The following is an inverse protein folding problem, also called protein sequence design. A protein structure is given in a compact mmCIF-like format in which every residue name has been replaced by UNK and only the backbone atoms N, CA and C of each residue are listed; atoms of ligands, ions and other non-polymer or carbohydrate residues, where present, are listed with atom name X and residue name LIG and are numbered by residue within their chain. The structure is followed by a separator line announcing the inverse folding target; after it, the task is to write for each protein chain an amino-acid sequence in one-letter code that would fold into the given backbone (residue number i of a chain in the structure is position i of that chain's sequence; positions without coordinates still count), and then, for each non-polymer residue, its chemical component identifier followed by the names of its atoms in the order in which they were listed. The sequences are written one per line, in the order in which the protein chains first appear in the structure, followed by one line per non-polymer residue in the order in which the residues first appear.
data_IF_669238064351
#
_entry.id   IF_669238064351
#
_cell.length_a   1.000
_cell.length_b   1.000
_cell.length_c   1.000
_cell.angle_alpha   90.00
_cell.angle_beta   90.00
_cell.angle_gamma   90.00
#
_symmetry.space_group_name_H-M   'P 1'
#
loop_
_entity.id
_entity.type
_entity.pdbx_description
1 polymer ?
#
# COMPACT_ATOMS: atom_id res chain seq x y z
N UNK A 1 0.60 -40.73 -32.71
CA UNK A 1 0.13 -39.66 -31.82
C UNK A 1 0.39 -38.58 -32.94
N UNK A 2 -1.11 -37.95 -32.91
CA UNK A 2 -1.72 -37.32 -34.34
C UNK A 2 -1.26 -36.12 -33.93
N UNK A 3 -1.00 -35.27 -34.73
CA UNK A 3 -0.33 -33.81 -34.87
C UNK A 3 -1.33 -32.84 -33.88
N UNK A 4 -2.53 -33.05 -34.23
CA UNK A 4 -3.35 -32.29 -33.28
C UNK A 4 -3.10 -32.38 -31.79
N UNK A 5 -3.54 -33.61 -31.38
CA UNK A 5 -2.91 -33.99 -30.20
C UNK A 5 -1.53 -32.80 -29.35
N UNK A 6 -0.64 -33.16 -30.25
CA UNK A 6 0.70 -31.95 -29.60
C UNK A 6 0.54 -30.30 -29.83
N UNK A 7 -0.13 -30.14 -30.39
CA UNK A 7 -0.74 -28.78 -30.45
C UNK A 7 -1.98 -28.42 -29.66
N UNK A 8 -2.33 -28.83 -29.32
CA UNK A 8 -3.57 -28.91 -28.22
C UNK A 8 -2.53 -28.72 -26.91
N UNK A 9 -1.86 -30.07 -26.72
CA UNK A 9 -0.55 -29.54 -25.24
C UNK A 9 0.17 -28.58 -25.28
N UNK A 10 1.05 -27.89 -26.09
CA UNK A 10 1.11 -27.06 -26.93
C UNK A 10 0.53 -25.48 -26.05
N UNK A 11 -0.50 -25.35 -26.12
CA UNK A 11 -1.05 -24.21 -26.42
C UNK A 11 -1.47 -24.43 -24.45
N UNK A 12 -2.04 -25.60 -24.10
CA UNK A 12 -2.38 -25.61 -22.57
C UNK A 12 -1.25 -25.07 -21.94
N UNK A 13 0.01 -25.84 -22.12
CA UNK A 13 1.77 -25.14 -21.77
C UNK A 13 1.78 -23.84 -21.25
N UNK A 14 1.42 -23.38 -22.61
CA UNK A 14 1.62 -21.86 -23.40
C UNK A 14 0.69 -21.39 -22.79
N UNK A 15 -0.76 -21.34 -22.17
CA UNK A 15 -1.77 -20.55 -21.30
C UNK A 15 -0.94 -20.77 -19.69
N UNK A 16 -1.31 -21.44 -19.34
CA UNK A 16 -0.33 -22.32 -17.99
C UNK A 16 0.58 -21.79 -17.69
N UNK A 17 1.82 -21.48 -18.13
CA UNK A 17 2.97 -20.49 -18.18
C UNK A 17 2.95 -18.97 -18.79
N UNK A 18 1.91 -18.63 -19.41
CA UNK A 18 1.18 -17.13 -19.27
C UNK A 18 0.93 -16.71 -17.75
N UNK A 19 0.01 -17.43 -17.69
CA UNK A 19 -0.84 -17.72 -16.15
C UNK A 19 0.11 -17.75 -14.94
N UNK A 20 1.14 -18.19 -15.29
CA UNK A 20 2.33 -18.48 -13.84
C UNK A 20 3.24 -17.14 -14.35
N UNK A 21 3.11 -16.95 -15.13
CA UNK A 21 4.40 -15.43 -15.59
C UNK A 21 3.09 -14.30 -15.19
N UNK A 22 2.37 -14.35 -15.61
CA UNK A 22 1.68 -13.03 -14.43
C UNK A 22 1.39 -13.21 -13.20
N UNK A 23 1.00 -13.77 -12.60
CA UNK A 23 1.37 -14.32 -10.94
C UNK A 23 2.97 -13.73 -10.28
N UNK A 24 3.66 -14.36 -11.18
CA UNK A 24 5.04 -14.20 -10.61
C UNK A 24 5.28 -12.57 -10.60
N UNK A 25 5.10 -12.01 -11.76
CA UNK A 25 5.09 -10.70 -11.89
C UNK A 25 4.47 -9.48 -11.08
N UNK A 26 2.96 -9.99 -10.64
CA UNK A 26 2.30 -9.84 -9.70
C UNK A 26 2.88 -9.56 -7.89
N UNK A 27 3.45 -10.70 -7.80
CA UNK A 27 4.26 -10.77 -6.62
C UNK A 27 5.36 -10.01 -6.63
N UNK A 28 6.54 -9.76 -7.53
CA UNK A 28 7.06 -9.22 -7.86
C UNK A 28 7.00 -7.57 -7.56
N UNK A 29 6.06 -7.22 -8.37
CA UNK A 29 5.35 -5.70 -8.10
C UNK A 29 5.28 -5.41 -6.82
N UNK A 30 4.35 -6.34 -5.67
CA UNK A 30 4.45 -6.43 -4.71
C UNK A 30 5.41 -6.15 -4.10
N UNK A 31 6.42 -6.84 -3.86
CA UNK A 31 7.60 -7.00 -3.25
C UNK A 31 8.28 -6.08 -3.84
N UNK A 32 8.63 -5.50 -4.51
CA UNK A 32 9.07 -3.88 -5.33
C UNK A 32 8.86 -3.09 -4.78
N UNK A 33 6.81 -2.79 -4.25
CA UNK A 33 6.61 -1.63 -3.50
C UNK A 33 6.45 -1.74 -1.99
N UNK A 34 6.68 -2.89 -1.63
CA UNK A 34 6.37 -3.14 -0.40
C UNK A 34 7.83 -2.98 0.26
N UNK A 35 8.93 -3.14 -0.33
CA UNK A 35 10.42 -3.13 0.17
C UNK A 35 11.11 -1.79 -0.48
N UNK A 36 10.13 -0.63 -0.63
CA UNK A 36 10.90 0.22 -1.50
C UNK A 36 11.63 0.86 0.25
N UNK A 37 12.48 1.88 0.11
CA UNK A 37 13.22 2.54 1.43
C UNK A 37 12.28 3.65 1.58
N UNK A 38 12.46 3.87 2.80
CA UNK A 38 10.76 5.04 3.46
C UNK A 38 12.39 6.11 2.97
N UNK A 39 11.94 7.24 1.76
CA UNK A 39 12.80 7.90 1.86
C UNK A 39 12.86 8.95 2.42
N UNK A 40 13.38 10.39 2.37
CA UNK A 40 13.45 11.40 2.86
C UNK A 40 11.94 12.55 2.59
N UNK A 41 11.51 12.14 1.58
CA UNK A 41 10.46 12.51 0.58
C UNK A 41 8.96 11.90 1.17
N UNK A 42 9.10 10.88 1.46
CA UNK A 42 7.92 9.67 1.97
C UNK A 42 7.87 9.86 3.20
N UNK A 43 9.23 10.17 4.08
CA UNK A 43 8.60 10.74 5.56
C UNK A 43 8.16 12.22 5.86
N UNK A 44 8.70 13.32 4.43
CA UNK A 44 8.48 14.92 4.30
C UNK A 44 6.54 14.54 4.18
N UNK A 45 6.33 13.81 3.01
CA UNK A 45 4.87 13.06 3.11
C UNK A 45 4.03 12.70 4.29
N UNK A 46 4.57 11.51 4.96
CA UNK A 46 3.73 11.45 6.13
C UNK A 46 3.54 12.17 7.44
N UNK A 47 4.65 12.88 7.53
CA UNK A 47 4.79 14.24 8.72
C UNK A 47 3.63 15.34 8.42
N UNK A 48 3.29 15.64 6.64
CA UNK A 48 2.63 16.51 6.47
C UNK A 48 1.06 16.11 6.70
N UNK A 49 1.24 14.66 6.11
CA UNK A 49 -0.31 13.72 6.72
C UNK A 49 -1.00 14.10 7.98
N UNK A 50 -0.23 14.12 8.77
CA UNK A 50 -0.17 13.59 10.26
C UNK A 50 -0.66 15.57 10.90
N UNK A 51 0.00 16.68 10.48
CA UNK A 51 -0.12 17.50 10.61
C UNK A 51 -1.45 18.18 9.97
N UNK A 52 -1.96 18.00 8.84
CA UNK A 52 -2.80 18.20 7.56
C UNK A 52 -4.09 17.18 8.82
N UNK A 53 -4.46 16.09 9.30
CA UNK A 53 -5.05 15.38 10.25
C UNK A 53 -5.27 16.35 11.30
N UNK A 54 -4.04 16.98 12.39
CA UNK A 54 -4.44 17.31 13.32
C UNK A 54 -5.42 18.72 12.85
N UNK A 55 -4.68 19.68 11.68
CA UNK A 55 -5.56 20.46 11.46
C UNK A 55 -6.96 20.35 11.26
N UNK A 56 -7.06 19.38 10.65
CA UNK A 56 -8.75 19.10 10.90
C UNK A 56 -9.42 18.40 11.89
N UNK A 57 -8.66 17.76 12.98
CA UNK A 57 -9.79 17.49 14.22
C UNK A 57 -10.17 18.52 14.71
N UNK A 58 -9.66 19.66 14.93
CA UNK A 58 -9.53 20.85 15.54
C UNK A 58 -11.19 21.80 14.88
N UNK A 59 -11.53 20.83 13.24
CA UNK A 59 -12.30 21.82 13.09
C UNK A 59 -13.61 21.96 14.04
N UNK A 60 -13.97 23.53 13.93
CA UNK A 60 -15.09 23.65 15.25
C UNK A 60 -16.53 23.34 13.96
N UNK A 61 -16.44 23.03 12.69
CA UNK A 61 -17.96 22.95 12.15
C UNK A 61 -18.58 21.54 12.13
N UNK A 62 -17.50 20.51 12.85
CA UNK A 62 -17.95 18.99 13.11
C UNK A 62 -18.19 18.63 14.36
N UNK A 63 -19.56 17.78 14.64
CA UNK A 63 -20.15 17.30 16.06
C UNK A 63 -18.75 16.66 16.52
N UNK A 64 -18.84 16.72 17.82
CA UNK A 64 -18.06 16.49 18.88
C UNK A 64 -17.78 15.20 18.76
N UNK A 65 -18.82 14.13 18.50
CA UNK A 65 -18.13 12.30 18.12
C UNK A 65 -16.82 12.67 17.03
N UNK A 66 -17.08 13.31 16.16
CA UNK A 66 -16.78 13.19 14.58
C UNK A 66 -15.37 13.82 14.92
N UNK A 67 -15.03 14.97 15.94
CA UNK A 67 -13.81 15.41 16.47
C UNK A 67 -13.10 14.24 17.46
N UNK A 68 -14.12 13.93 17.84
CA UNK A 68 -12.86 13.00 18.88
C UNK A 68 -12.54 11.66 18.45
N UNK A 69 -13.17 11.50 17.45
CA UNK A 69 -12.71 10.01 16.72
C UNK A 69 -11.63 10.49 15.61
N UNK A 70 -11.76 11.49 15.03
CA UNK A 70 -10.44 12.60 14.26
C UNK A 70 -9.60 12.45 15.07
N UNK A 71 -9.68 13.02 16.56
CA UNK A 71 -8.66 12.83 17.13
C UNK A 71 -7.46 11.77 17.69
N UNK A 72 -8.34 10.67 17.79
CA UNK A 72 -8.27 9.36 17.81
C UNK A 72 -7.23 8.57 17.04
N UNK A 73 -7.90 9.26 15.28
CA UNK A 73 -7.33 8.54 13.98
C UNK A 73 -5.94 9.18 13.97
N UNK A 74 -6.14 10.73 14.40
CA UNK A 74 -4.42 11.25 14.63
C UNK A 74 -3.52 11.12 14.92
N UNK A 75 -3.53 10.31 16.50
CA UNK A 75 -2.83 9.70 17.38
C UNK A 75 -2.57 8.62 16.69
N UNK A 76 -3.47 7.84 16.15
CA UNK A 76 -2.91 6.43 15.67
C UNK A 76 -1.92 6.89 14.72
N UNK A 77 -2.53 7.60 13.50
CA UNK A 77 -1.40 8.49 12.73
C UNK A 77 0.09 8.47 12.78
N UNK A 78 0.22 9.41 14.12
CA UNK A 78 1.50 10.20 14.84
C UNK A 78 2.16 8.56 15.25
N UNK A 79 1.62 7.78 16.00
CA UNK A 79 2.27 6.61 16.51
C UNK A 79 2.88 5.70 14.89
N UNK A 80 1.91 5.61 14.22
CA UNK A 80 2.88 4.73 13.14
C UNK A 80 3.96 5.51 12.25
N UNK A 81 4.06 6.66 12.58
CA UNK A 81 4.86 7.94 12.14
C UNK A 81 6.28 7.67 13.08
N UNK A 82 6.27 7.81 14.35
CA UNK A 82 7.26 7.38 15.30
C UNK A 82 7.28 5.69 14.77
N UNK A 83 6.68 4.84 14.88
CA UNK A 83 7.15 3.36 14.64
C UNK A 83 7.97 3.48 13.34
N UNK A 84 7.68 3.71 12.03
CA UNK A 84 8.35 4.16 11.34
C UNK A 84 9.72 4.54 10.78
N UNK A 85 9.64 5.50 11.47
CA UNK A 85 10.74 6.34 11.41
C UNK A 85 11.96 6.77 12.60
N UNK A 86 11.03 6.88 13.63
CA UNK A 86 11.83 6.95 15.40
C UNK A 86 11.80 8.43 15.76
N UNK A 87 11.29 9.39 15.07
CA UNK A 87 11.34 10.55 15.29
C UNK A 87 9.61 11.10 15.51
N UNK A 88 9.41 12.72 15.74
CA UNK A 88 8.05 13.02 16.40
C UNK A 88 8.07 13.67 14.69
N UNK A 89 6.92 13.62 13.80
CA UNK A 89 6.37 14.64 12.66
C UNK A 89 6.29 16.03 12.80
#
# INVERSE_FOLDING_TARGET
MSATFRHERAKFHVVMAACGGFVLLMLAALVYVCTRPQTAEVQAAEAHAVRQCWTRSTDPDRSAISRSAQHDACREMQKQYVYKFGERP
#
